data_IF_943051907887
#
_entry.id   IF_943051907887
#
_cell.length_a   1.000
_cell.length_b   1.000
_cell.length_c   1.000
_cell.angle_alpha   90.00
_cell.angle_beta   90.00
_cell.angle_gamma   90.00
#
_symmetry.space_group_name_H-M   'P 1'
#
loop_
_entity.id
_entity.type
_entity.pdbx_description
1 polymer ?
#
# COMPACT_ATOMS: atom_id res chain seq x y z
N UNK A 1 -2.04 -10.67 -11.75
CA UNK A 1 -3.31 -9.12 -11.98
C UNK A 1 -2.64 -8.00 -10.84
N UNK A 2 -1.97 -7.36 -11.03
CA UNK A 2 -1.33 -6.30 -10.29
C UNK A 2 -2.55 -5.52 -9.18
N UNK A 3 -2.93 -6.18 -8.19
CA UNK A 3 -3.87 -5.23 -7.61
C UNK A 3 -2.71 -3.96 -6.51
N UNK A 4 -3.95 -3.06 -7.13
CA UNK A 4 -3.01 -1.55 -6.46
C UNK A 4 -1.95 -1.84 -4.93
N UNK A 5 -1.19 -1.11 -5.09
CA UNK A 5 -0.13 -2.28 -4.10
C UNK A 5 -0.23 -1.06 -2.95
N UNK A 6 -0.66 -0.10 -2.88
CA UNK A 6 -0.54 0.68 -1.97
C UNK A 6 -1.91 1.66 -1.72
N UNK A 7 -2.39 1.72 -0.07
CA UNK A 7 -3.88 3.20 -0.31
C UNK A 7 -3.19 4.03 0.41
N UNK A 8 -3.27 5.30 0.59
CA UNK A 8 -3.56 6.54 1.09
C UNK A 8 -3.72 6.25 2.56
N UNK A 9 -2.41 6.36 3.50
CA UNK A 9 -3.37 6.15 4.84
C UNK A 9 -4.24 7.54 5.06
N UNK A 10 -4.42 8.69 4.81
CA UNK A 10 -5.57 9.06 5.30
C UNK A 10 -6.98 9.33 4.69
N UNK A 11 -7.04 8.78 3.23
CA UNK A 11 -8.48 8.81 2.67
C UNK A 11 -8.65 7.41 2.22
N UNK A 12 -7.72 6.39 2.48
CA UNK A 12 -7.93 4.80 2.02
C UNK A 12 -8.14 4.80 0.48
N UNK A 13 -7.59 5.81 0.01
CA UNK A 13 -7.75 5.84 -1.27
C UNK A 13 -6.97 4.76 -2.22
N UNK A 14 -7.05 3.67 -2.85
CA UNK A 14 -6.39 3.04 -3.85
C UNK A 14 -5.06 3.53 -4.76
N UNK A 15 -3.90 3.40 -4.57
CA UNK A 15 -2.76 4.36 -5.36
C UNK A 15 -1.56 3.65 -5.72
N UNK A 16 -1.44 3.04 -7.11
CA UNK A 16 -0.24 2.54 -7.72
C UNK A 16 1.13 3.68 -7.14
N UNK A 17 1.76 3.38 -6.19
CA UNK A 17 2.73 4.31 -6.52
C UNK A 17 3.99 4.44 -7.33
N UNK A 18 3.62 5.02 -8.23
CA UNK A 18 4.99 4.76 -9.44
C UNK A 18 6.34 5.50 -8.56
N UNK A 19 7.39 5.65 -9.45
CA UNK A 19 8.79 5.98 -8.55
C UNK A 19 9.00 7.63 -8.77
N UNK A 20 7.87 7.98 -9.48
CA UNK A 20 8.17 9.52 -9.58
C UNK A 20 7.56 10.66 -8.61
N UNK A 21 6.81 10.11 -7.18
CA UNK A 21 6.71 10.97 -6.19
C UNK A 21 5.62 9.92 -5.52
N UNK A 22 6.10 9.96 -4.07
CA UNK A 22 4.95 9.99 -3.16
C UNK A 22 3.89 10.81 -2.77
N UNK A 23 2.73 10.98 -3.40
CA UNK A 23 1.84 12.18 -2.71
C UNK A 23 0.43 11.47 -3.55
N UNK A 24 -0.51 11.24 -2.62
CA UNK A 24 -1.68 11.40 -3.35
C UNK A 24 -2.63 12.62 -3.70
N UNK A 25 -2.84 12.03 -4.88
CA UNK A 25 -3.68 13.31 -5.66
C UNK A 25 -4.96 13.42 -5.32
N UNK A 26 -5.50 13.53 -4.22
CA UNK A 26 -6.75 13.64 -3.60
C UNK A 26 -6.35 14.63 -2.31
N UNK A 27 -5.50 14.11 -1.53
CA UNK A 27 -5.32 14.88 0.10
C UNK A 27 -3.86 15.18 -0.07
N UNK A 28 -2.96 15.21 -0.69
CA UNK A 28 -1.04 15.64 -1.06
C UNK A 28 -0.42 14.77 0.46
N UNK A 29 -1.37 13.85 0.74
CA UNK A 29 -0.90 12.95 1.86
C UNK A 29 0.36 11.84 1.46
N UNK A 30 1.02 11.56 2.17
CA UNK A 30 2.61 11.17 1.57
C UNK A 30 2.77 9.85 1.73
N UNK A 31 2.06 9.29 2.74
CA UNK A 31 1.90 8.28 3.85
C UNK A 31 1.01 7.31 2.93
N UNK A 32 1.38 6.39 2.49
CA UNK A 32 0.99 4.97 2.22
C UNK A 32 0.57 3.81 2.48
N UNK A 33 -0.33 2.57 2.80
CA UNK A 33 -0.41 1.72 3.59
C UNK A 33 -0.35 0.48 2.20
N UNK A 34 0.31 -0.63 2.25
CA UNK A 34 0.47 -1.48 1.78
C UNK A 34 -0.39 -3.01 2.39
N UNK A 35 -1.24 -3.40 1.66
CA UNK A 35 -2.54 -4.86 2.14
C UNK A 35 -1.74 -5.68 2.39
N UNK A 36 -1.83 -6.59 3.76
CA UNK A 36 -1.38 -7.83 4.11
C UNK A 36 -1.67 -8.44 2.74
N UNK A 37 -1.03 -9.51 2.41
CA UNK A 37 -0.97 -10.60 1.96
C UNK A 37 -1.87 -11.42 2.49
N UNK A 38 -2.80 -11.96 1.71
CA UNK A 38 -3.36 -13.31 2.20
C UNK A 38 -2.72 -14.48 2.57
N UNK A 39 -1.64 -14.56 1.93
CA UNK A 39 -0.69 -15.89 2.16
C UNK A 39 -0.56 -15.69 3.70
N UNK A 40 -0.39 -17.30 4.33
CA UNK A 40 -0.30 -17.24 5.46
C UNK A 40 1.16 -17.29 6.12
N UNK A 41 1.86 -16.17 6.73
CA UNK A 41 3.11 -16.25 7.44
C UNK A 41 3.19 -17.59 7.85
N UNK A 42 3.84 -18.26 7.53
CA UNK A 42 4.52 -19.54 8.09
C UNK A 42 5.53 -19.34 9.04
N UNK A 43 5.21 -19.32 10.65
CA UNK A 43 6.47 -19.39 10.84
C UNK A 43 7.31 -20.64 11.74
N UNK A 44 8.58 -21.26 11.73
CA UNK A 44 8.82 -22.55 12.13
C UNK A 44 9.62 -22.11 13.42
N UNK A 45 8.78 -22.75 14.60
CA UNK A 45 9.67 -22.33 16.00
C UNK A 45 10.83 -23.65 16.04
N UNK A 46 11.91 -22.99 16.26
CA UNK A 46 12.95 -23.69 16.75
C UNK A 46 12.92 -24.07 18.23
#
# INVERSE_FOLDING_TARGET
MSAGEYRCAKCNEPQNVNSLGLQCEKCGYQIFLKDRPVDKKVYSTD
#
